data_IF_124749534767
#
_entry.id   IF_124749534767
#
_cell.length_a   1.000
_cell.length_b   1.000
_cell.length_c   1.000
_cell.angle_alpha   90.00
_cell.angle_beta   90.00
_cell.angle_gamma   90.00
#
_symmetry.space_group_name_H-M   'P 1'
#
loop_
_entity.id
_entity.type
_entity.pdbx_description
1 polymer ?
#
# COMPACT_ATOMS: atom_id res chain seq x y z
N UNK A 1 -32.42 10.59 62.23
CA UNK A 1 -33.19 9.76 60.61
C UNK A 1 -32.25 10.58 59.46
N UNK A 2 -31.99 9.38 59.58
CA UNK A 2 -31.51 8.65 58.05
C UNK A 2 -30.35 9.29 57.05
N UNK A 3 -29.21 8.40 56.80
CA UNK A 3 -28.69 8.44 55.65
C UNK A 3 -29.59 8.12 54.25
N UNK A 4 -29.48 9.21 53.47
CA UNK A 4 -29.79 8.95 51.50
C UNK A 4 -28.52 8.93 51.20
N UNK A 5 -28.33 7.23 51.07
CA UNK A 5 -28.43 6.55 49.74
C UNK A 5 -27.80 7.33 48.20
N UNK A 6 -26.10 7.78 48.84
CA UNK A 6 -25.14 8.10 47.23
C UNK A 6 -24.82 6.97 46.18
N UNK A 7 -25.88 5.89 45.89
CA UNK A 7 -25.30 4.73 45.33
C UNK A 7 -26.24 4.45 44.62
N UNK A 8 -26.50 4.78 43.07
CA UNK A 8 -27.68 4.30 42.05
C UNK A 8 -27.45 5.12 40.82
N UNK A 9 -26.06 6.03 40.46
CA UNK A 9 -25.97 6.24 39.34
C UNK A 9 -24.85 4.62 38.27
N UNK A 10 -24.33 3.69 38.88
CA UNK A 10 -23.52 2.78 37.84
C UNK A 10 -24.05 1.92 37.72
N UNK A 11 -25.56 1.60 37.48
CA UNK A 11 -26.30 0.84 36.46
C UNK A 11 -27.19 1.07 35.07
N UNK A 12 -26.84 2.28 34.89
CA UNK A 12 -27.38 2.62 33.47
C UNK A 12 -26.39 2.36 32.26
N UNK A 13 -25.07 2.18 32.38
CA UNK A 13 -24.03 2.42 31.65
C UNK A 13 -23.99 1.16 30.98
N UNK A 14 -25.25 -0.60 31.83
CA UNK A 14 -24.34 -1.67 31.34
C UNK A 14 -25.26 -2.30 30.37
N UNK A 15 -25.82 -1.70 29.05
CA UNK A 15 -26.79 -2.20 28.17
C UNK A 15 -25.88 -2.06 26.99
N UNK A 16 -24.07 -1.28 26.77
CA UNK A 16 -23.93 -1.08 25.88
C UNK A 16 -22.61 -2.21 25.43
N UNK A 17 -22.30 -3.71 25.86
CA UNK A 17 -21.26 -4.57 25.46
C UNK A 17 -21.97 -5.32 24.71
N UNK A 18 -23.04 -5.53 24.75
CA UNK A 18 -24.16 -6.37 24.06
C UNK A 18 -23.77 -6.89 22.35
N UNK A 19 -23.52 -6.02 22.06
CA UNK A 19 -23.20 -6.08 20.26
C UNK A 19 -21.70 -5.93 19.68
N UNK A 20 -20.75 -6.77 20.50
CA UNK A 20 -19.62 -7.74 19.77
C UNK A 20 -20.11 -8.98 19.41
N UNK A 21 -21.09 -9.05 18.62
CA UNK A 21 -20.87 -10.33 17.57
C UNK A 21 -20.39 -10.18 17.04
N UNK A 22 -19.38 -11.48 16.63
CA UNK A 22 -18.46 -11.59 15.90
C UNK A 22 -18.98 -11.93 14.46
N UNK A 23 -19.02 -10.65 13.67
CA UNK A 23 -19.52 -11.03 11.71
C UNK A 23 -19.39 -12.20 12.15
N UNK A 24 -20.28 -12.96 10.97
CA UNK A 24 -19.97 -14.16 10.58
C UNK A 24 -19.15 -13.89 9.58
N UNK A 25 -18.08 -14.49 8.72
CA UNK A 25 -17.47 -14.45 8.36
C UNK A 25 -17.58 -15.49 7.32
N UNK A 26 -19.19 -14.59 6.45
CA UNK A 26 -19.67 -15.31 5.74
C UNK A 26 -19.08 -15.24 4.76
N UNK A 27 -18.37 -16.24 3.68
CA UNK A 27 -17.45 -16.34 2.52
C UNK A 27 -16.65 -14.64 2.33
N UNK A 28 -15.84 -14.27 2.62
CA UNK A 28 -14.62 -13.80 1.87
C UNK A 28 -14.25 -14.74 0.80
N UNK A 29 -15.56 -14.78 -0.30
CA UNK A 29 -15.29 -15.35 -1.59
C UNK A 29 -13.92 -15.20 -2.04
N UNK A 30 -13.11 -16.19 -1.40
CA UNK A 30 -11.79 -16.50 -2.49
C UNK A 30 -12.51 -17.15 -3.58
N UNK A 31 -13.16 -16.01 -4.65
CA UNK A 31 -13.01 -16.03 -5.77
C UNK A 31 -11.77 -15.85 -5.87
N UNK A 32 -11.20 -17.13 -6.69
CA UNK A 32 -9.94 -17.20 -7.33
C UNK A 32 -9.91 -15.92 -7.88
N UNK A 33 -9.02 -14.97 -7.08
CA UNK A 33 -8.46 -13.79 -7.66
C UNK A 33 -7.83 -13.97 -8.47
N UNK A 34 -7.99 -13.82 -9.74
CA UNK A 34 -6.62 -13.97 -10.52
C UNK A 34 -5.50 -13.43 -10.53
N UNK A 35 -4.93 -14.47 -10.29
CA UNK A 35 -3.25 -13.73 -9.76
C UNK A 35 -2.73 -13.18 -10.73
N UNK A 36 -3.49 -12.21 -11.45
CA UNK A 36 -3.05 -10.44 -12.42
C UNK A 36 -3.62 -10.08 -12.06
N UNK A 37 -2.59 -8.39 -11.94
CA UNK A 37 -2.05 -7.76 -11.60
C UNK A 37 -3.14 -6.80 -12.62
N UNK A 38 -4.01 -5.96 -12.24
CA UNK A 38 -5.11 -5.29 -13.24
C UNK A 38 -4.39 -3.80 -13.03
N UNK A 39 -4.64 -2.86 -14.14
CA UNK A 39 -4.33 -1.18 -13.80
C UNK A 39 -4.99 -0.99 -12.54
N UNK A 40 -6.52 -1.01 -12.78
CA UNK A 40 -7.41 -0.65 -11.92
C UNK A 40 -7.20 -0.96 -10.23
N UNK A 41 -6.53 -2.23 -10.12
CA UNK A 41 -5.90 -2.20 -8.90
C UNK A 41 -4.38 -1.26 -8.49
N UNK A 42 -3.34 -1.16 -9.68
CA UNK A 42 -2.74 -0.11 -9.69
C UNK A 42 -3.02 1.31 -8.74
N UNK A 43 -4.09 1.61 -10.07
CA UNK A 43 -4.73 2.87 -9.98
C UNK A 43 -5.25 3.04 -8.03
N UNK A 44 -5.77 2.07 -7.75
CA UNK A 44 -6.69 2.14 -6.07
C UNK A 44 -5.48 2.80 -5.08
N UNK A 45 -4.09 1.55 -5.47
CA UNK A 45 -2.52 2.34 -4.52
C UNK A 45 -2.25 3.69 -4.83
N UNK A 46 -2.06 3.62 -6.44
CA UNK A 46 -1.68 5.04 -6.90
C UNK A 46 -2.17 5.77 -7.52
N UNK A 47 -3.40 6.79 -7.21
CA UNK A 47 -4.41 7.60 -8.24
C UNK A 47 -3.94 7.89 -9.28
N UNK A 48 -2.78 8.73 -9.04
CA UNK A 48 -2.06 9.86 -10.00
C UNK A 48 -1.85 8.73 -11.19
N UNK A 49 -1.71 8.00 -11.41
CA UNK A 49 -0.71 6.78 -12.33
C UNK A 49 -2.42 6.69 -12.97
N UNK A 50 -3.20 6.92 -12.99
CA UNK A 50 -4.90 6.71 -13.42
C UNK A 50 -4.20 8.20 -14.78
N UNK A 51 -3.58 9.11 -14.83
CA UNK A 51 -2.79 10.09 -15.74
C UNK A 51 -2.13 9.84 -16.02
N UNK A 52 -2.27 9.88 -17.70
CA UNK A 52 -1.06 9.88 -18.76
C UNK A 52 -0.12 10.13 -18.61
N UNK A 53 0.94 9.58 -18.91
CA UNK A 53 2.00 9.97 -18.78
C UNK A 53 2.68 11.70 -19.44
N UNK A 54 1.93 11.85 -20.42
CA UNK A 54 1.94 12.92 -21.34
C UNK A 54 1.76 14.17 -20.35
N UNK A 55 0.42 14.16 -19.49
CA UNK A 55 0.16 15.11 -18.54
C UNK A 55 0.85 15.31 -17.25
N UNK A 56 1.49 14.17 -16.85
CA UNK A 56 1.83 14.07 -15.31
C UNK A 56 3.53 14.19 -15.26
N UNK A 57 4.20 13.53 -16.17
CA UNK A 57 5.75 13.29 -16.56
C UNK A 57 6.56 14.64 -16.39
N UNK A 58 7.89 14.43 -15.35
CA UNK A 58 8.38 15.76 -15.08
C UNK A 58 9.38 15.52 -16.41
N UNK A 59 9.14 17.08 -16.50
CA UNK A 59 10.07 17.73 -18.33
C UNK A 59 11.18 17.42 -18.41
N UNK A 60 11.89 17.09 -17.10
CA UNK A 60 13.35 16.86 -17.26
C UNK A 60 13.69 15.26 -17.23
N UNK A 61 12.65 14.56 -17.09
CA UNK A 61 12.57 12.89 -17.27
C UNK A 61 11.42 12.27 -17.31
N UNK A 62 10.95 12.72 -18.87
CA UNK A 62 9.92 12.06 -19.24
C UNK A 62 9.68 10.79 -20.06
N UNK A 63 10.88 10.15 -20.10
CA UNK A 63 11.35 8.37 -19.94
C UNK A 63 10.54 7.60 -18.76
N UNK A 64 10.93 8.50 -17.78
CA UNK A 64 10.75 7.70 -16.14
C UNK A 64 9.10 7.16 -15.49
N UNK A 65 8.54 8.00 -15.88
CA UNK A 65 7.00 8.10 -15.60
C UNK A 65 6.09 6.80 -16.39
N UNK A 66 5.83 6.03 -15.94
CA UNK A 66 4.75 4.88 -15.95
C UNK A 66 3.81 4.95 -15.66
N UNK A 67 2.25 4.61 -16.54
CA UNK A 67 0.94 4.44 -16.37
C UNK A 67 0.67 3.39 -15.47
N UNK A 68 -0.62 3.44 -15.20
CA UNK A 68 -1.11 2.09 -14.80
C UNK A 68 -1.00 0.78 -15.46
N UNK A 69 -1.42 0.83 -16.63
CA UNK A 69 -1.85 0.05 -17.66
C UNK A 69 -0.10 -1.12 -17.64
N UNK A 70 1.16 0.00 -18.51
CA UNK A 70 2.36 -0.14 -18.47
C UNK A 70 3.25 -0.44 -16.50
N UNK A 71 2.62 -0.26 -15.43
CA UNK A 71 2.64 -0.54 -14.26
C UNK A 71 2.23 -1.95 -13.82
N UNK A 72 1.40 -2.28 -13.97
CA UNK A 72 0.32 -3.40 -13.85
C UNK A 72 1.16 -4.79 -14.87
N UNK A 73 1.75 -4.40 -15.91
CA UNK A 73 1.86 -5.67 -17.04
C UNK A 73 3.62 -6.15 -16.28
N UNK A 74 4.12 -5.02 -16.16
CA UNK A 74 5.69 -4.90 -15.65
C UNK A 74 5.77 -5.65 -14.15
N UNK A 75 4.92 -5.15 -13.06
CA UNK A 75 4.96 -5.63 -12.01
C UNK A 75 4.49 -6.81 -12.04
N UNK A 76 3.41 -7.34 -13.01
CA UNK A 76 3.17 -8.98 -13.20
C UNK A 76 3.91 -9.81 -13.31
N UNK A 77 4.40 -9.44 -14.56
CA UNK A 77 6.05 -10.35 -15.01
C UNK A 77 7.13 -10.25 -13.88
N UNK A 78 6.97 -9.47 -13.12
CA UNK A 78 8.01 -9.48 -11.76
C UNK A 78 8.06 -10.47 -11.23
N UNK A 79 6.43 -10.67 -10.98
CA UNK A 79 5.84 -11.35 -9.36
C UNK A 79 5.63 -13.35 -10.40
N UNK A 80 5.94 -12.94 -11.18
CA UNK A 80 5.58 -14.19 -11.82
C UNK A 80 7.31 -14.87 -12.14
N UNK A 81 8.12 -13.79 -12.44
CA UNK A 81 9.18 -14.49 -12.41
C UNK A 81 9.78 -14.48 -10.62
N UNK A 82 9.90 -13.86 -9.94
CA UNK A 82 10.08 -14.57 -8.39
C UNK A 82 9.23 -14.91 -8.00
N UNK A 83 8.09 -15.27 -8.73
CA UNK A 83 6.92 -16.25 -7.61
C UNK A 83 6.21 -15.71 -6.23
N UNK A 84 6.03 -14.09 -6.42
CA UNK A 84 5.07 -13.80 -5.72
C UNK A 84 3.93 -13.61 -5.96
N UNK A 85 3.58 -14.51 -5.06
CA UNK A 85 2.09 -15.18 -5.45
C UNK A 85 1.10 -14.95 -4.24
N UNK A 86 1.43 -14.45 -3.01
CA UNK A 86 0.22 -13.94 -2.20
C UNK A 86 -0.06 -12.83 -2.63
N UNK A 87 -1.05 -12.51 -2.49
CA UNK A 87 -2.07 -11.34 -2.64
C UNK A 87 -2.05 -10.24 -1.54
N UNK A 88 -1.78 -10.76 -0.87
CA UNK A 88 -0.89 -9.59 0.81
C UNK A 88 0.57 -9.47 0.67
N UNK A 89 1.34 -9.89 0.27
CA UNK A 89 2.98 -9.73 -0.51
C UNK A 89 2.48 -8.66 -1.67
N UNK A 90 1.93 -9.36 -2.66
CA UNK A 90 1.99 -8.46 -4.18
C UNK A 90 1.70 -7.03 -3.63
N UNK A 91 0.46 -6.65 -2.90
CA UNK A 91 -0.48 -5.43 -2.43
C UNK A 91 0.77 -4.44 -1.76
N UNK A 92 1.73 -5.62 -0.93
CA UNK A 92 2.40 -4.74 0.20
C UNK A 92 3.99 -4.46 -0.68
N UNK A 93 4.44 -5.48 -1.73
CA UNK A 93 5.14 -4.78 -2.23
C UNK A 93 4.70 -3.78 -3.54
N UNK A 94 3.69 -3.65 -3.94
CA UNK A 94 3.05 -2.58 -4.94
C UNK A 94 3.00 -0.84 -4.21
N UNK A 95 2.65 -1.39 -3.20
CA UNK A 95 2.39 -0.16 -2.22
C UNK A 95 3.37 0.37 -1.94
N UNK A 96 4.41 -0.27 -1.44
CA UNK A 96 6.15 0.16 -1.30
C UNK A 96 6.83 0.62 -2.45
N UNK A 97 6.27 0.29 -3.82
CA UNK A 97 7.40 0.88 -5.04
C UNK A 97 6.49 2.31 -5.12
N UNK A 98 5.22 2.24 -5.15
CA UNK A 98 3.99 3.28 -5.40
C UNK A 98 4.92 4.65 -4.42
N UNK A 99 4.89 4.31 -2.82
CA UNK A 99 5.53 5.02 -2.25
C UNK A 99 7.19 6.03 -2.25
N UNK A 100 7.83 4.63 -2.88
CA UNK A 100 9.56 5.50 -3.15
C UNK A 100 9.18 5.84 -4.80
N UNK A 101 8.46 5.56 -5.77
CA UNK A 101 8.33 6.02 -7.04
C UNK A 101 7.78 7.41 -7.18
N UNK A 102 7.13 8.08 -6.00
CA UNK A 102 6.33 8.88 -6.55
C UNK A 102 5.17 8.35 -7.22
N UNK A 103 4.42 7.73 -6.78
CA UNK A 103 3.30 7.28 -7.62
C UNK A 103 3.59 6.26 -9.27
N UNK A 104 4.88 6.33 -9.29
CA UNK A 104 5.34 5.47 -10.26
C UNK A 104 5.77 6.55 -11.89
N UNK A 105 6.20 7.68 -10.68
CA UNK A 105 6.58 9.16 -11.93
C UNK A 105 8.03 8.67 -11.96
N UNK A 106 9.01 8.41 -10.91
CA UNK A 106 10.33 8.62 -11.21
C UNK A 106 10.54 7.18 -11.00
N UNK A 107 11.57 6.61 -11.70
CA UNK A 107 12.74 5.43 -11.46
C UNK A 107 14.18 5.39 -11.01
N UNK A 108 14.43 6.71 -11.15
CA UNK A 108 15.86 6.95 -10.34
C UNK A 108 15.40 7.82 -8.96
N UNK A 109 16.41 7.88 -8.43
CA UNK A 109 16.65 9.04 -7.32
C UNK A 109 16.79 10.42 -7.83
N UNK A 110 15.69 11.53 -7.60
CA UNK A 110 15.92 12.75 -8.37
C UNK A 110 16.50 13.85 -7.22
N UNK A 111 16.55 13.59 -5.99
CA UNK A 111 17.02 14.79 -5.04
C UNK A 111 16.96 14.18 -3.74
N UNK A 112 17.96 13.97 -2.80
CA UNK A 112 19.48 14.23 -3.21
C UNK A 112 20.45 13.87 -4.26
N UNK A 113 19.92 12.62 -4.99
CA UNK A 113 20.40 11.98 -6.29
C UNK A 113 21.08 11.84 -6.12
N UNK A 114 21.72 10.35 -5.63
CA UNK A 114 23.28 9.54 -5.55
C UNK A 114 23.19 8.69 -6.89
N UNK A 115 24.14 8.78 -7.91
CA UNK A 115 23.97 8.31 -9.42
C UNK A 115 23.92 6.69 -8.87
N UNK A 116 23.19 5.84 -9.37
CA UNK A 116 23.03 4.23 -8.94
C UNK A 116 21.85 3.85 -7.87
N UNK A 117 21.03 4.85 -7.40
CA UNK A 117 20.42 4.41 -6.38
C UNK A 117 18.89 4.78 -7.41
N UNK A 118 18.15 3.22 -7.75
CA UNK A 118 16.26 3.64 -8.14
C UNK A 118 15.59 3.98 -6.79
N UNK A 119 14.51 4.38 -7.25
CA UNK A 119 13.51 5.09 -6.85
C UNK A 119 12.24 3.90 -6.54
N UNK A 120 12.47 2.71 -7.48
CA UNK A 120 10.97 2.11 -7.06
C UNK A 120 11.52 1.01 -6.34
N UNK A 121 12.28 0.88 -5.49
CA UNK A 121 12.45 0.13 -4.25
C UNK A 121 13.76 0.44 -3.53
N UNK A 122 13.20 1.20 -2.08
CA UNK A 122 14.55 2.19 -1.84
C UNK A 122 14.55 1.89 -0.06
N UNK A 123 15.15 0.83 0.31
CA UNK A 123 15.36 0.48 1.17
C UNK A 123 16.56 0.90 2.40
N UNK A 124 16.66 2.26 2.22
CA UNK A 124 17.88 2.64 3.15
C UNK A 124 17.88 2.13 4.21
N UNK A 125 18.71 0.82 4.48
CA UNK A 125 18.91 0.75 6.03
C UNK A 125 20.27 1.42 6.05
N UNK A 126 20.35 2.08 7.45
CA UNK A 126 21.85 3.23 7.63
C UNK A 126 22.79 2.14 7.67
N UNK A 127 23.64 1.95 6.75
CA UNK A 127 25.22 1.09 6.91
C UNK A 127 25.48 1.64 8.05
N UNK A 128 25.21 1.23 9.16
CA UNK A 128 26.30 1.25 10.42
C UNK A 128 27.13 0.44 9.80
N UNK A 129 28.38 1.45 9.81
CA UNK A 129 29.46 1.09 10.11
C UNK A 129 30.24 -0.35 10.45
N UNK A 130 30.02 -1.48 9.59
CA UNK A 130 30.54 -2.61 10.63
C UNK A 130 32.30 -2.62 10.42
N UNK A 131 32.46 -1.71 11.85
CA UNK A 131 33.35 -1.29 12.52
C UNK A 131 33.91 -3.03 12.61
N UNK A 132 35.23 -2.98 11.91
CA UNK A 132 35.90 -4.78 12.04
C UNK A 132 36.36 -4.64 13.59
#
# INVERSE_FOLDING_TARGET
MKPVFFTNTLYLLLPVLASAAPAPIIGRDIHSRGTSITAQQIIAIAPSSAQSCTNRADKNAPTECADAEKVATNIAKSFDKYQVTSPAEQAAVISLMALESVEFLYNRNKSPGVPGQGSMYLQSVPVEKCEK
#
